data_IF_257249772473
#
_entry.id   IF_257249772473
#
_cell.length_a   1.000
_cell.length_b   1.000
_cell.length_c   1.000
_cell.angle_alpha   90.00
_cell.angle_beta   90.00
_cell.angle_gamma   90.00
#
_symmetry.space_group_name_H-M   'P 1'
#
loop_
_entity.id
_entity.type
_entity.pdbx_description
1 polymer ?
#
# COMPACT_ATOMS: atom_id res chain seq x y z
N UNK A 1 -0.88 19.14 5.23
CA UNK A 1 -2.76 18.41 5.01
C UNK A 1 -3.43 17.88 5.89
N UNK A 2 -4.76 18.44 6.22
CA UNK A 2 -5.61 17.67 7.03
C UNK A 2 -6.01 16.36 6.45
N UNK A 3 -7.06 15.75 7.12
CA UNK A 3 -7.56 14.48 6.98
C UNK A 3 -8.90 15.20 5.47
N UNK A 4 -9.04 16.23 5.41
CA UNK A 4 -9.84 16.89 4.30
C UNK A 4 -9.36 17.19 3.06
N UNK A 5 -7.90 17.84 3.07
CA UNK A 5 -6.99 17.95 2.49
C UNK A 5 -6.38 16.31 1.43
N UNK A 6 -6.90 15.29 2.24
CA UNK A 6 -6.54 14.10 1.96
C UNK A 6 -7.31 13.57 0.96
N UNK A 7 -8.26 13.39 1.45
CA UNK A 7 -9.83 13.28 0.79
C UNK A 7 -9.72 13.65 -0.06
N UNK A 8 -9.94 15.07 -0.66
CA UNK A 8 -9.71 15.90 -1.66
C UNK A 8 -8.80 15.21 -3.16
N UNK A 9 -7.66 14.89 -2.29
CA UNK A 9 -6.46 14.30 -3.43
C UNK A 9 -7.00 12.64 -3.95
N UNK A 10 -7.72 12.42 -3.41
CA UNK A 10 -8.21 10.62 -3.89
C UNK A 10 -9.77 10.73 -4.39
N UNK A 11 -10.36 11.82 -4.17
CA UNK A 11 -11.65 12.16 -5.00
C UNK A 11 -11.45 11.28 -6.38
N UNK A 12 -10.53 11.61 -7.20
CA UNK A 12 -10.50 11.03 -8.45
C UNK A 12 -10.52 9.41 -8.72
N UNK A 13 -10.68 9.21 -9.76
CA UNK A 13 -10.81 8.03 -10.34
C UNK A 13 -9.47 7.31 -10.97
N UNK A 14 -8.58 8.51 -10.75
CA UNK A 14 -7.13 7.98 -11.53
C UNK A 14 -6.46 7.42 -10.34
N UNK A 15 -5.44 6.52 -10.17
CA UNK A 15 -4.66 6.48 -9.49
C UNK A 15 -3.84 7.53 -9.55
N UNK A 16 -3.75 8.11 -8.12
CA UNK A 16 -2.55 9.47 -7.28
C UNK A 16 -1.11 8.32 -7.55
N UNK A 17 -0.91 6.95 -7.44
CA UNK A 17 0.32 6.52 -7.73
C UNK A 17 0.33 5.56 -8.93
N UNK A 18 1.50 4.88 -9.24
CA UNK A 18 1.39 3.74 -10.11
C UNK A 18 0.89 2.57 -8.82
N UNK A 19 0.03 1.15 -10.09
CA UNK A 19 -0.62 0.24 -9.77
C UNK A 19 0.37 -0.76 -8.87
N UNK A 20 1.77 -0.88 -9.23
CA UNK A 20 2.58 -1.54 -8.43
C UNK A 20 3.07 -1.30 -7.03
N UNK A 21 3.62 -1.53 -5.95
CA UNK A 21 4.14 -1.50 -5.12
C UNK A 21 5.30 -0.33 -5.18
N UNK A 22 5.64 0.23 -4.07
CA UNK A 22 6.72 0.83 -4.03
C UNK A 22 8.09 -0.14 -3.55
N UNK A 23 8.91 0.06 -5.04
CA UNK A 23 10.29 -0.63 -5.30
C UNK A 23 11.05 -1.07 -3.82
N UNK A 24 10.98 -0.47 -3.17
CA UNK A 24 11.86 -0.47 -1.56
C UNK A 24 10.80 -1.32 -0.98
N UNK A 25 9.32 -1.52 -0.73
CA UNK A 25 8.78 -2.22 -0.05
C UNK A 25 9.30 -3.58 -0.61
N UNK A 26 8.81 -3.85 -1.73
CA UNK A 26 9.52 -4.91 -2.34
C UNK A 26 10.68 -5.71 -2.20
N UNK A 27 11.68 -5.00 -2.69
CA UNK A 27 13.07 -5.31 -1.84
C UNK A 27 13.18 -5.37 -0.63
N UNK A 28 12.94 -4.63 0.21
CA UNK A 28 13.15 -5.02 1.97
C UNK A 28 12.07 -6.30 2.09
N UNK A 29 11.05 -6.60 1.48
CA UNK A 29 10.10 -8.06 1.76
C UNK A 29 10.65 -9.19 1.08
N UNK A 30 11.19 -8.69 0.06
CA UNK A 30 12.14 -10.09 -1.06
C UNK A 30 12.88 -11.05 0.19
N UNK A 31 12.33 -12.55 0.18
CA UNK A 31 13.30 -13.38 1.18
C UNK A 31 12.73 -13.37 2.26
N UNK A 32 12.11 -12.70 2.98
CA UNK A 32 10.86 -12.73 4.23
C UNK A 32 10.21 -13.97 4.04
N UNK A 33 9.70 -14.80 5.28
CA UNK A 33 8.70 -15.58 4.95
C UNK A 33 7.21 -14.67 5.61
N UNK A 34 6.64 -14.93 4.97
CA UNK A 34 5.01 -14.34 5.23
C UNK A 34 4.53 -14.52 6.10
N UNK A 35 3.92 -13.02 6.88
CA UNK A 35 3.52 -13.10 8.45
C UNK A 35 2.17 -12.50 8.77
N UNK A 36 1.75 -11.37 9.19
CA UNK A 36 1.49 -10.32 9.28
C UNK A 36 2.12 -8.58 9.27
N UNK A 37 1.18 -8.53 8.23
CA UNK A 37 1.71 -6.65 8.00
C UNK A 37 0.87 -5.76 8.61
N UNK A 38 0.84 -4.82 8.35
CA UNK A 38 0.32 -3.32 8.98
C UNK A 38 0.66 -2.14 7.91
N UNK A 39 0.00 -1.73 6.76
CA UNK A 39 -0.08 -0.57 5.76
C UNK A 39 -0.63 0.89 6.39
N UNK A 40 0.25 1.42 7.10
CA UNK A 40 -0.27 2.77 7.87
C UNK A 40 -0.14 4.15 6.75
N UNK A 41 -1.63 4.75 6.46
CA UNK A 41 -1.81 5.79 5.86
C UNK A 41 -1.44 4.72 4.21
N UNK A 42 -2.37 4.17 3.91
CA UNK A 42 -2.27 3.36 3.31
C UNK A 42 -2.35 3.75 1.42
N UNK A 43 -3.12 4.66 1.58
CA UNK A 43 -4.07 5.55 0.55
C UNK A 43 -4.78 4.70 -0.37
N UNK A 44 -4.23 4.62 -1.65
CA UNK A 44 -5.00 3.42 -2.42
C UNK A 44 -4.93 2.06 -2.32
N UNK A 45 -3.88 1.84 -1.39
CA UNK A 45 -3.19 0.07 -0.97
C UNK A 45 -2.69 -0.46 -1.60
N UNK A 46 -1.93 0.15 -2.79
CA UNK A 46 -0.76 -0.31 -3.97
C UNK A 46 -0.12 -2.02 -3.15
N UNK A 47 0.52 -1.10 -1.62
CA UNK A 47 1.66 -1.76 -1.10
C UNK A 47 0.86 -3.35 -0.23
N UNK A 48 -0.24 -3.23 0.22
CA UNK A 48 -1.12 -3.76 0.98
C UNK A 48 -1.43 -5.25 0.34
N UNK A 49 -1.77 -4.77 -1.15
CA UNK A 49 -2.96 -5.57 -2.24
C UNK A 49 -1.54 -6.28 -2.56
N UNK A 50 -0.42 -6.07 -2.87
CA UNK A 50 0.94 -6.10 -3.30
C UNK A 50 1.63 -7.31 -1.91
N UNK A 51 1.26 -6.47 -0.81
CA UNK A 51 2.01 -7.60 0.20
C UNK A 51 0.88 -9.23 0.54
N UNK A 52 -0.37 -8.42 0.39
CA UNK A 52 -1.44 -10.11 0.36
C UNK A 52 -1.28 -10.89 -0.68
N UNK A 53 -1.14 -10.73 -1.93
CA UNK A 53 -0.64 -11.48 -3.56
C UNK A 53 0.71 -12.44 -2.36
N UNK A 54 1.64 -11.91 -1.74
CA UNK A 54 2.93 -12.68 -1.17
C UNK A 54 2.47 -13.50 -0.31
N UNK A 55 1.07 -12.83 -0.27
CA UNK A 55 0.58 -14.71 0.89
C UNK A 55 0.62 -13.71 2.36
N UNK A 56 0.93 -12.61 2.65
CA UNK A 56 1.01 -11.51 3.65
C UNK A 56 -0.73 -11.81 4.01
N UNK A 57 -0.77 -11.77 6.04
CA UNK A 57 -2.05 -11.03 6.57
C UNK A 57 -1.94 -9.80 6.46
N UNK A 58 -2.80 -8.68 5.52
CA UNK A 58 -2.58 -7.70 6.06
C UNK A 58 -3.94 -6.44 6.48
N UNK A 59 -3.33 -5.56 7.38
CA UNK A 59 -4.45 -4.62 7.63
C UNK A 59 -3.76 -3.31 7.50
N UNK A 60 -4.63 -2.64 6.84
CA UNK A 60 -4.47 -0.95 6.39
C UNK A 60 -5.28 -0.18 6.43
#
# INVERSE_FOLDING_TARGET
MDANGWNARYTGQELVWSAGPNRFVAEEVAGLAPGTALDVACGEGRNAIWLAQQGWRVQA
#
